data_IF_093692757951
#
_entry.id   IF_093692757951
#
_cell.length_a   1.000
_cell.length_b   1.000
_cell.length_c   1.000
_cell.angle_alpha   90.00
_cell.angle_beta   90.00
_cell.angle_gamma   90.00
#
_symmetry.space_group_name_H-M   'P 1'
#
loop_
_entity.id
_entity.type
_entity.pdbx_description
1 polymer ?
#
# COMPACT_ATOMS: atom_id res chain seq x y z
N UNK A 1 120.36 36.65 -111.47
CA UNK A 1 120.20 35.90 -110.41
C UNK A 1 118.96 35.52 -109.49
N UNK A 2 117.76 36.88 -109.58
CA UNK A 2 117.28 36.81 -108.37
C UNK A 2 115.47 36.66 -109.26
N UNK A 3 115.13 36.95 -110.53
CA UNK A 3 114.08 36.65 -111.45
C UNK A 3 113.96 34.77 -111.79
N UNK A 4 114.71 34.58 -111.46
CA UNK A 4 114.82 32.56 -111.67
C UNK A 4 114.35 32.04 -110.76
N UNK A 5 114.25 32.47 -109.57
CA UNK A 5 114.18 31.99 -108.60
C UNK A 5 112.56 31.87 -107.99
N UNK A 6 111.73 33.06 -107.92
CA UNK A 6 110.12 32.84 -107.89
C UNK A 6 109.43 31.95 -108.64
N UNK A 7 109.80 31.75 -110.19
CA UNK A 7 108.72 30.52 -110.88
C UNK A 7 109.34 29.17 -110.03
N UNK A 8 110.59 28.74 -109.91
CA UNK A 8 111.00 28.15 -108.94
C UNK A 8 110.43 27.36 -107.75
N UNK A 9 109.86 28.45 -106.70
CA UNK A 9 109.56 28.90 -105.45
C UNK A 9 108.08 28.45 -105.49
N UNK A 10 107.17 29.34 -106.71
CA UNK A 10 105.78 28.60 -106.57
C UNK A 10 105.26 27.07 -107.52
N UNK A 11 106.78 26.66 -108.34
CA UNK A 11 106.41 25.54 -108.50
C UNK A 11 107.00 24.19 -107.39
N UNK A 12 107.95 24.46 -106.23
CA UNK A 12 108.00 24.19 -105.24
C UNK A 12 106.47 23.56 -104.14
N UNK A 13 105.36 25.05 -104.48
CA UNK A 13 104.65 25.07 -103.53
C UNK A 13 103.42 24.01 -103.97
N UNK A 14 103.21 24.34 -105.41
CA UNK A 14 102.51 23.32 -106.10
C UNK A 14 102.87 21.95 -105.60
N UNK A 15 103.44 21.43 -106.07
CA UNK A 15 104.48 20.00 -105.98
C UNK A 15 104.31 19.85 -104.33
N UNK A 16 104.30 20.85 -103.51
CA UNK A 16 104.07 20.42 -101.69
C UNK A 16 102.48 20.12 -101.97
N UNK A 17 101.92 21.24 -102.22
CA UNK A 17 100.28 20.87 -102.17
C UNK A 17 99.90 19.31 -102.89
N UNK A 18 100.18 19.15 -103.87
CA UNK A 18 99.90 17.62 -104.43
C UNK A 18 100.47 16.64 -103.61
N UNK A 19 101.62 16.96 -103.06
CA UNK A 19 102.23 16.11 -102.08
C UNK A 19 101.67 15.40 -101.21
N UNK A 20 100.91 16.38 -100.69
CA UNK A 20 100.01 16.61 -99.11
C UNK A 20 98.74 16.30 -99.42
N UNK A 21 98.17 16.44 -100.57
CA UNK A 21 96.41 15.85 -101.66
C UNK A 21 96.27 14.63 -101.75
N UNK A 22 98.07 14.28 -102.12
CA UNK A 22 98.12 12.65 -102.12
C UNK A 22 98.42 11.80 -100.58
N UNK A 23 98.74 12.56 -99.65
CA UNK A 23 99.25 12.03 -98.75
C UNK A 23 97.67 12.01 -97.40
N UNK A 24 96.46 13.01 -97.79
CA UNK A 24 95.76 13.18 -97.39
C UNK A 24 94.67 12.14 -97.87
N UNK A 25 94.26 11.98 -99.19
CA UNK A 25 94.06 11.17 -99.87
C UNK A 25 94.06 9.75 -99.38
N UNK A 26 95.17 9.23 -99.21
CA UNK A 26 95.66 8.09 -98.68
C UNK A 26 95.10 7.53 -97.27
N UNK A 27 95.15 8.89 -96.37
CA UNK A 27 94.54 8.88 -95.18
C UNK A 27 92.91 8.76 -94.58
N UNK A 28 92.77 9.47 -95.95
CA UNK A 28 91.05 10.00 -95.59
C UNK A 28 90.01 8.41 -95.63
N UNK A 29 90.29 6.89 -96.22
CA UNK A 29 89.72 5.90 -96.04
C UNK A 29 90.73 5.35 -94.48
N UNK A 30 91.02 5.73 -93.99
CA UNK A 30 92.08 5.20 -92.42
C UNK A 30 90.71 5.91 -91.81
N UNK A 31 90.87 7.65 -91.67
CA UNK A 31 90.03 8.51 -91.05
C UNK A 31 88.68 7.93 -91.17
N UNK A 32 88.13 7.82 -92.13
CA UNK A 32 86.67 7.15 -92.65
C UNK A 32 86.29 6.13 -91.56
N UNK A 33 87.22 5.03 -91.88
CA UNK A 33 87.03 3.86 -91.05
C UNK A 33 87.02 4.11 -89.57
N UNK A 34 88.05 4.84 -89.20
CA UNK A 34 88.33 5.26 -87.54
C UNK A 34 86.97 5.73 -87.23
N UNK A 35 86.47 6.30 -88.24
CA UNK A 35 84.96 7.14 -87.41
C UNK A 35 83.53 6.33 -87.62
N UNK A 36 84.08 5.36 -88.76
CA UNK A 36 82.78 3.99 -88.64
C UNK A 36 82.77 3.30 -87.83
N UNK A 37 83.98 2.99 -87.26
CA UNK A 37 84.62 1.82 -85.84
C UNK A 37 84.02 2.96 -84.75
N UNK A 38 84.26 4.02 -84.30
CA UNK A 38 83.46 4.22 -83.31
C UNK A 38 81.88 5.07 -83.71
N UNK A 39 81.21 4.83 -84.48
CA UNK A 39 79.99 4.94 -84.56
C UNK A 39 79.34 3.75 -84.14
N UNK A 40 79.97 2.66 -84.67
CA UNK A 40 79.57 1.09 -84.25
C UNK A 40 79.53 0.60 -82.69
N UNK A 41 81.12 1.49 -82.71
CA UNK A 41 80.92 0.91 -81.07
C UNK A 41 80.04 1.92 -79.99
N UNK A 42 79.94 2.86 -80.51
CA UNK A 42 78.47 3.49 -79.98
C UNK A 42 76.96 3.25 -80.06
N UNK A 43 76.60 2.49 -81.24
CA UNK A 43 75.62 1.91 -81.81
C UNK A 43 75.50 0.73 -80.80
N UNK A 44 76.73 -0.05 -80.59
CA UNK A 44 76.82 -1.03 -79.77
C UNK A 44 77.02 -1.22 -78.20
N UNK A 45 77.29 0.20 -77.93
CA UNK A 45 76.68 0.92 -76.31
C UNK A 45 75.81 1.09 -76.05
N UNK A 46 75.07 1.62 -77.29
CA UNK A 46 72.90 2.41 -77.13
C UNK A 46 72.48 0.98 -77.06
N UNK A 47 72.29 -0.07 -77.91
CA UNK A 47 72.18 -1.55 -78.08
C UNK A 47 72.33 -2.10 -76.51
N UNK A 48 73.49 -2.17 -76.07
CA UNK A 48 73.70 -2.87 -74.39
C UNK A 48 72.98 -1.94 -73.38
N UNK A 49 73.03 -0.64 -73.85
CA UNK A 49 72.24 0.04 -72.78
C UNK A 49 70.92 -0.19 -72.66
N UNK A 50 70.28 -0.62 -74.22
CA UNK A 50 68.90 -0.88 -74.46
C UNK A 50 68.40 -2.48 -73.84
N UNK A 51 69.29 -2.86 -73.67
CA UNK A 51 68.92 -4.92 -73.65
C UNK A 51 69.47 -4.47 -72.25
N UNK A 52 70.10 -4.01 -71.29
CA UNK A 52 69.87 -3.94 -69.51
C UNK A 52 68.73 -3.14 -69.43
N UNK A 53 68.29 -2.50 -70.13
CA UNK A 53 66.80 -1.73 -69.82
C UNK A 53 65.54 -2.63 -70.00
N UNK A 54 65.71 -3.29 -71.10
CA UNK A 54 64.16 -4.46 -71.02
C UNK A 54 64.92 -5.52 -70.62
N UNK A 55 65.60 -5.85 -69.87
CA UNK A 55 65.96 -6.85 -68.89
C UNK A 55 65.33 -6.61 -67.47
N UNK A 56 65.37 -5.15 -66.97
CA UNK A 56 65.29 -4.44 -65.95
C UNK A 56 63.73 -4.36 -65.93
N UNK A 57 62.86 -3.91 -67.49
CA UNK A 57 61.32 -3.72 -67.46
C UNK A 57 61.00 -5.31 -67.34
N UNK A 58 61.22 -6.32 -67.53
CA UNK A 58 61.03 -7.92 -67.71
C UNK A 58 60.83 -7.98 -66.14
N UNK A 59 61.99 -7.32 -65.50
CA UNK A 59 61.78 -7.97 -63.94
C UNK A 59 60.90 -7.34 -63.67
N UNK A 60 60.85 -5.96 -63.57
CA UNK A 60 59.79 -5.57 -63.13
C UNK A 60 58.10 -6.04 -63.16
N UNK A 61 58.07 -6.28 -64.45
CA UNK A 61 56.69 -6.73 -64.50
C UNK A 61 56.31 -8.35 -63.94
N UNK A 62 57.60 -8.98 -63.98
CA UNK A 62 57.83 -10.57 -63.11
C UNK A 62 57.21 -10.26 -61.65
N UNK A 63 57.67 -9.06 -60.78
CA UNK A 63 57.37 -8.82 -59.55
C UNK A 63 56.37 -7.73 -58.94
N UNK A 64 55.71 -7.12 -60.42
CA UNK A 64 54.59 -7.24 -60.39
C UNK A 64 52.89 -7.75 -60.69
N UNK A 65 53.71 -8.99 -61.09
CA UNK A 65 52.81 -9.81 -61.07
C UNK A 65 52.62 -11.06 -60.30
N UNK A 66 53.85 -11.05 -59.51
CA UNK A 66 53.79 -11.67 -58.10
C UNK A 66 53.18 -11.29 -56.80
N UNK A 67 53.41 -10.21 -57.09
CA UNK A 67 52.37 -8.87 -56.14
C UNK A 67 51.19 -9.04 -56.37
N UNK A 68 50.64 -9.04 -57.76
CA UNK A 68 49.34 -9.39 -57.55
C UNK A 68 49.04 -10.48 -57.37
N UNK A 69 49.37 -11.51 -57.20
CA UNK A 69 48.93 -13.23 -57.42
C UNK A 69 49.11 -13.15 -55.57
N UNK A 70 50.22 -12.71 -55.09
CA UNK A 70 50.08 -12.64 -53.26
C UNK A 70 48.77 -11.69 -53.03
N UNK A 71 48.57 -10.53 -52.91
CA UNK A 71 47.89 -9.61 -53.01
C UNK A 71 46.42 -10.47 -53.56
N UNK A 72 45.92 -11.13 -54.33
CA UNK A 72 45.39 -11.78 -54.47
C UNK A 72 44.55 -12.79 -54.03
N UNK A 73 46.06 -13.74 -53.81
CA UNK A 73 45.47 -14.90 -52.45
C UNK A 73 45.43 -14.32 -51.20
N UNK A 74 46.00 -13.25 -50.81
CA UNK A 74 45.65 -12.69 -49.32
C UNK A 74 43.70 -12.09 -49.17
N UNK A 75 43.27 -11.79 -50.45
CA UNK A 75 42.01 -11.18 -50.52
C UNK A 75 40.92 -12.66 -50.78
N UNK A 76 41.71 -13.38 -51.15
CA UNK A 76 40.65 -14.79 -51.07
C UNK A 76 40.43 -15.17 -49.52
N UNK A 77 41.92 -15.72 -49.08
CA UNK A 77 41.95 -15.70 -47.94
C UNK A 77 41.34 -14.80 -46.48
N UNK A 78 41.19 -13.56 -46.79
CA UNK A 78 40.63 -13.27 -45.89
C UNK A 78 38.80 -13.02 -45.98
N UNK A 79 38.24 -12.94 -47.40
CA UNK A 79 37.30 -13.42 -48.06
C UNK A 79 36.83 -14.47 -47.00
N UNK A 80 37.48 -15.80 -46.89
CA UNK A 80 37.01 -17.01 -46.44
C UNK A 80 36.95 -16.71 -44.78
N UNK A 81 37.66 -15.84 -44.56
CA UNK A 81 37.62 -15.26 -42.93
C UNK A 81 36.12 -14.50 -42.07
N UNK A 82 35.92 -13.82 -43.51
CA UNK A 82 34.77 -12.76 -43.39
C UNK A 82 33.55 -13.58 -43.51
N UNK A 83 33.55 -14.97 -44.28
CA UNK A 83 32.42 -15.74 -44.22
C UNK A 83 32.36 -16.71 -43.15
N UNK A 84 33.61 -17.02 -42.92
CA UNK A 84 33.67 -18.22 -41.05
C UNK A 84 32.96 -16.83 -40.60
N UNK A 85 33.33 -15.83 -39.90
CA UNK A 85 32.96 -15.06 -39.25
C UNK A 85 31.28 -14.81 -38.94
N UNK A 86 30.71 -14.09 -40.30
CA UNK A 86 29.72 -14.21 -40.83
C UNK A 86 28.82 -15.28 -40.41
N UNK A 87 29.31 -16.51 -40.95
CA UNK A 87 28.43 -17.52 -40.23
C UNK A 87 28.87 -18.23 -38.69
N UNK A 88 29.95 -17.51 -37.57
CA UNK A 88 29.64 -17.81 -36.60
C UNK A 88 28.82 -16.77 -35.67
N UNK A 89 28.60 -15.22 -36.41
CA UNK A 89 27.48 -14.58 -36.08
C UNK A 89 26.40 -14.85 -36.33
N UNK A 90 26.05 -15.55 -37.83
CA UNK A 90 24.64 -16.16 -37.59
C UNK A 90 23.99 -17.24 -36.88
N UNK A 91 25.48 -18.05 -36.15
CA UNK A 91 24.80 -18.92 -35.09
C UNK A 91 24.84 -18.65 -34.06
N UNK A 92 25.28 -17.36 -33.71
CA UNK A 92 25.38 -16.74 -32.29
C UNK A 92 23.73 -16.30 -32.42
N UNK A 93 23.58 -15.37 -33.30
CA UNK A 93 22.20 -14.49 -33.49
C UNK A 93 21.25 -15.47 -32.86
N UNK A 94 21.28 -17.07 -33.71
CA UNK A 94 20.09 -17.72 -34.24
C UNK A 94 20.03 -18.54 -32.47
N UNK A 95 21.47 -18.48 -31.95
CA UNK A 95 21.57 -19.39 -30.18
C UNK A 95 20.44 -18.35 -29.37
N UNK A 96 20.97 -16.94 -29.77
CA UNK A 96 20.71 -15.85 -28.93
C UNK A 96 19.06 -15.92 -29.25
N UNK A 97 17.96 -15.99 -30.20
CA UNK A 97 16.81 -16.12 -30.92
C UNK A 97 16.25 -17.27 -30.01
N UNK A 98 17.07 -18.26 -29.61
CA UNK A 98 16.50 -19.07 -29.02
C UNK A 98 16.11 -19.19 -27.59
N UNK A 99 17.51 -18.96 -26.78
CA UNK A 99 17.68 -18.19 -25.77
C UNK A 99 16.51 -17.86 -25.31
N UNK A 100 15.72 -16.23 -26.31
CA UNK A 100 15.34 -15.59 -25.60
C UNK A 100 14.15 -16.22 -25.96
N UNK A 101 13.91 -16.80 -26.89
CA UNK A 101 12.47 -17.18 -27.00
C UNK A 101 12.08 -18.52 -25.81
N UNK A 102 12.78 -19.22 -25.87
CA UNK A 102 12.31 -19.98 -24.54
C UNK A 102 12.52 -19.08 -23.37
N UNK A 103 13.66 -18.28 -22.88
CA UNK A 103 12.84 -17.23 -22.25
C UNK A 103 11.49 -17.39 -21.71
N UNK A 104 10.93 -16.71 -22.87
CA UNK A 104 9.61 -16.45 -23.02
C UNK A 104 8.86 -17.22 -23.43
N UNK A 105 8.81 -18.22 -23.42
CA UNK A 105 8.23 -19.63 -23.32
C UNK A 105 8.26 -19.91 -21.42
N UNK A 106 9.14 -19.71 -21.61
CA UNK A 106 9.04 -20.48 -19.71
C UNK A 106 8.69 -19.07 -18.89
N UNK A 107 9.29 -18.12 -18.92
CA UNK A 107 7.84 -17.17 -18.49
C UNK A 107 6.37 -17.06 -18.46
N UNK A 108 6.15 -17.04 -19.83
CA UNK A 108 4.84 -17.52 -20.37
C UNK A 108 4.04 -18.76 -19.40
N UNK A 109 4.72 -19.76 -19.74
CA UNK A 109 4.51 -21.14 -18.63
C UNK A 109 4.26 -20.41 -17.24
N UNK A 110 5.83 -20.04 -16.17
CA UNK A 110 5.64 -19.49 -15.17
C UNK A 110 4.57 -18.75 -15.05
N UNK A 111 4.08 -17.59 -15.51
CA UNK A 111 3.00 -16.48 -15.14
C UNK A 111 1.62 -17.33 -15.57
N UNK A 112 1.27 -18.16 -16.50
CA UNK A 112 -0.26 -19.22 -16.59
C UNK A 112 0.14 -19.77 -15.26
N UNK A 113 1.58 -20.26 -14.79
CA UNK A 113 1.24 -21.47 -13.56
C UNK A 113 0.43 -20.74 -11.88
N UNK A 114 1.35 -19.13 -12.00
CA UNK A 114 1.08 -18.28 -10.67
C UNK A 114 -0.31 -17.76 -11.15
N UNK A 115 -0.79 -17.62 -12.18
CA UNK A 115 -1.68 -16.93 -12.38
C UNK A 115 -3.52 -17.80 -12.05
N UNK A 116 -2.98 -19.24 -12.58
CA UNK A 116 -3.69 -20.73 -12.32
C UNK A 116 -3.53 -20.88 -10.67
N UNK A 117 -2.25 -20.84 -10.37
CA UNK A 117 -2.36 -21.17 -8.40
C UNK A 117 -2.96 -20.26 -7.66
N UNK A 118 -2.96 -18.81 -8.66
CA UNK A 118 -3.66 -17.35 -7.64
C UNK A 118 -5.28 -17.75 -7.73
N UNK A 119 -5.25 -18.07 -8.78
CA UNK A 119 -7.29 -18.43 -8.99
C UNK A 119 -7.22 -19.51 -8.12
N UNK A 120 -6.96 -20.64 -8.17
CA UNK A 120 -7.19 -21.54 -6.96
C UNK A 120 -7.02 -21.51 -5.72
N UNK A 121 -6.42 -20.39 -5.56
CA UNK A 121 -5.89 -19.91 -4.05
C UNK A 121 -7.21 -18.67 -3.68
N UNK A 122 -7.42 -18.08 -4.47
CA UNK A 122 -8.86 -17.04 -4.12
C UNK A 122 -10.19 -17.89 -4.13
N UNK A 123 -10.32 -18.77 -4.87
CA UNK A 123 -11.01 -19.80 -5.02
C UNK A 123 -11.15 -20.75 -3.82
N UNK A 124 -10.32 -20.68 -3.16
CA UNK A 124 -9.88 -21.65 -1.63
C UNK A 124 -10.48 -20.21 -0.67
N UNK A 125 -10.11 -18.92 -0.80
CA UNK A 125 -9.78 -18.15 0.12
C UNK A 125 -11.75 -17.67 -0.03
N UNK A 126 -12.16 -17.09 -1.50
CA UNK A 126 -13.84 -17.01 -1.13
C UNK A 126 -14.63 -18.31 -1.09
N UNK A 127 -14.15 -19.77 -0.90
CA UNK A 127 -15.00 -20.75 -0.42
C UNK A 127 -14.97 -20.91 1.22
N UNK A 128 -13.70 -20.69 1.95
CA UNK A 128 -13.96 -20.17 3.29
C UNK A 128 -14.48 -19.19 3.41
N UNK A 129 -14.81 -18.03 3.24
CA UNK A 129 -15.77 -16.54 3.24
C UNK A 129 -16.76 -17.19 3.36
N UNK A 130 -17.48 -17.86 2.38
CA UNK A 130 -19.28 -18.29 2.12
C UNK A 130 -18.96 -19.09 3.25
N UNK A 131 -18.11 -20.31 3.51
CA UNK A 131 -18.31 -20.82 4.97
C UNK A 131 -18.34 -20.22 6.08
N UNK A 132 -17.25 -19.26 6.34
CA UNK A 132 -17.51 -18.54 7.48
C UNK A 132 -18.77 -17.65 7.50
N UNK A 133 -19.06 -17.30 6.20
CA UNK A 133 -20.78 -16.53 6.78
C UNK A 133 -21.54 -17.22 6.71
N UNK A 134 -21.52 -18.16 6.24
CA UNK A 134 -22.79 -19.44 6.43
C UNK A 134 -23.09 -19.84 7.65
N UNK A 135 -21.78 -19.91 8.50
CA UNK A 135 -21.50 -20.33 9.74
C UNK A 135 -21.37 -19.02 10.75
N UNK A 136 -21.66 -17.80 10.65
CA UNK A 136 -22.09 -16.29 10.90
C UNK A 136 -22.93 -16.37 11.11
N UNK A 137 -24.16 -16.55 10.12
CA UNK A 137 -25.32 -16.43 9.60
C UNK A 137 -26.15 -17.63 10.71
N UNK A 138 -25.65 -18.93 10.74
CA UNK A 138 -26.27 -19.95 11.33
C UNK A 138 -26.06 -19.76 12.69
N UNK A 139 -24.91 -18.92 13.32
CA UNK A 139 -24.93 -18.54 14.82
C UNK A 139 -25.39 -17.74 15.52
N UNK A 140 -25.68 -16.72 14.08
CA UNK A 140 -26.16 -15.44 14.69
C UNK A 140 -28.16 -16.00 14.59
N UNK A 141 -28.48 -16.74 13.99
CA UNK A 141 -29.80 -17.71 13.63
C UNK A 141 -30.21 -18.29 14.93
N UNK A 142 -28.86 -18.98 15.70
CA UNK A 142 -29.23 -19.60 16.99
C UNK A 142 -29.40 -18.53 18.08
N UNK A 143 -28.56 -17.45 17.93
CA UNK A 143 -28.48 -16.72 18.87
C UNK A 143 -29.82 -16.09 19.20
N UNK A 144 -30.00 -16.06 18.00
CA UNK A 144 -31.76 -15.22 17.97
C UNK A 144 -33.14 -15.87 18.30
N UNK A 145 -32.66 -17.53 18.01
CA UNK A 145 -33.86 -18.24 18.59
C UNK A 145 -33.27 -18.68 20.59
N UNK A 146 -32.18 -18.32 20.70
CA UNK A 146 -32.01 -18.64 22.17
C UNK A 146 -32.31 -17.50 22.93
N UNK A 147 -32.06 -16.16 22.48
CA UNK A 147 -32.51 -14.60 23.09
C UNK A 147 -34.21 -14.95 22.47
N UNK A 148 -35.14 -15.15 21.63
CA UNK A 148 -36.21 -15.14 21.71
C UNK A 148 -37.24 -16.35 22.60
N UNK A 149 -36.15 -17.26 23.00
CA UNK A 149 -36.54 -18.06 23.82
C UNK A 149 -36.70 -17.75 25.07
N UNK A 150 -34.87 -17.30 25.47
CA UNK A 150 -34.81 -16.92 26.51
C UNK A 150 -36.28 -15.26 27.12
N UNK A 151 -36.14 -14.38 25.78
CA UNK A 151 -37.64 -13.41 25.92
C UNK A 151 -38.69 -14.16 26.42
N UNK A 152 -39.32 -14.81 25.66
CA UNK A 152 -40.21 -15.60 25.98
C UNK A 152 -40.56 -16.14 27.74
N UNK A 153 -39.30 -17.12 27.91
CA UNK A 153 -38.95 -17.71 29.31
C UNK A 153 -39.07 -16.09 30.06
N UNK A 154 -38.29 -15.29 29.91
CA UNK A 154 -38.57 -13.93 31.09
C UNK A 154 -39.97 -13.61 30.93
N UNK A 155 -40.54 -13.32 29.72
CA UNK A 155 -41.97 -13.02 29.63
C UNK A 155 -43.04 -13.77 30.75
N UNK A 156 -42.95 -15.09 30.12
CA UNK A 156 -43.88 -15.69 31.35
C UNK A 156 -43.38 -15.57 32.41
N UNK A 157 -41.86 -15.54 32.71
CA UNK A 157 -41.60 -15.68 33.89
C UNK A 157 -42.10 -14.45 34.64
N UNK A 158 -42.05 -13.62 34.16
CA UNK A 158 -43.02 -11.91 34.41
C UNK A 158 -44.12 -11.75 34.36
N UNK A 159 -44.87 -12.33 33.72
CA UNK A 159 -46.63 -12.95 33.81
C UNK A 159 -47.00 -13.33 34.68
N UNK A 160 -46.33 -14.51 34.96
CA UNK A 160 -46.64 -15.22 36.26
C UNK A 160 -46.46 -14.35 37.67
N UNK A 161 -44.72 -14.06 37.88
CA UNK A 161 -44.44 -12.47 38.99
C UNK A 161 -45.14 -11.72 38.86
N UNK A 162 -46.29 -11.07 37.74
CA UNK A 162 -47.19 -10.17 37.89
C UNK A 162 -48.46 -10.86 38.46
N UNK A 163 -48.79 -11.42 37.85
CA UNK A 163 -50.47 -12.06 38.27
C UNK A 163 -50.21 -12.81 39.85
N UNK A 164 -48.89 -12.83 40.78
CA UNK A 164 -48.87 -13.25 41.72
C UNK A 164 -48.30 -11.77 42.70
N UNK A 165 -48.00 -11.20 42.03
CA UNK A 165 -48.03 -9.28 42.64
C UNK A 165 -49.31 -9.10 42.46
N UNK A 166 -50.19 -9.67 41.52
CA UNK A 166 -51.30 -8.72 41.62
C UNK A 166 -52.37 -9.56 42.93
N UNK A 167 -52.12 -11.09 42.81
CA UNK A 167 -52.79 -12.29 44.06
C UNK A 167 -52.87 -11.49 45.01
N UNK A 168 -51.47 -11.24 45.31
CA UNK A 168 -50.53 -10.45 46.82
C UNK A 168 -51.08 -9.51 46.98
N UNK A 169 -51.45 -8.66 46.15
CA UNK A 169 -51.84 -7.01 46.35
C UNK A 169 -53.21 -7.48 46.81
N UNK A 170 -53.78 -7.90 45.82
CA UNK A 170 -55.69 -7.60 46.17
C UNK A 170 -55.29 -8.57 47.95
N UNK A 171 -55.07 -9.68 48.39
CA UNK A 171 -54.93 -10.39 49.65
C UNK A 171 -54.77 -8.96 50.27
N UNK A 172 -53.58 -8.63 50.05
CA UNK A 172 -52.93 -7.30 51.48
C UNK A 172 -53.81 -6.06 51.07
N UNK A 173 -54.80 -5.66 50.18
CA UNK A 173 -55.55 -4.84 50.10
C UNK A 173 -56.94 -5.34 51.17
N UNK A 174 -57.27 -6.50 50.30
CA UNK A 174 -58.43 -6.85 51.70
C UNK A 174 -58.18 -6.81 53.18
N UNK A 175 -56.55 -7.63 53.49
CA UNK A 175 -56.04 -7.40 54.56
C UNK A 175 -56.04 -6.33 55.43
N UNK A 176 -55.63 -5.00 54.37
CA UNK A 176 -55.15 -3.95 54.98
C UNK A 176 -56.92 -3.48 55.63
N UNK A 177 -57.78 -3.16 53.98
CA UNK A 177 -59.03 -3.18 54.76
C UNK A 177 -59.90 -3.55 55.76
N UNK A 178 -59.62 -4.99 56.49
CA UNK A 178 -59.84 -5.66 57.38
C UNK A 178 -59.13 -4.47 58.60
N UNK A 179 -57.93 -4.74 58.65
CA UNK A 179 -57.39 -3.99 59.73
C UNK A 179 -57.57 -2.26 59.74
N UNK A 180 -57.89 -2.05 58.83
CA UNK A 180 -58.23 -0.60 58.93
C UNK A 180 -59.60 -0.74 59.62
N UNK A 181 -60.67 -1.75 59.39
CA UNK A 181 -62.09 -1.79 59.59
C UNK A 181 -62.24 -2.10 61.34
N UNK A 182 -60.89 -2.89 61.93
CA UNK A 182 -60.85 -3.34 63.04
C UNK A 182 -59.92 -2.34 63.61
N UNK A 183 -59.59 -1.27 63.18
CA UNK A 183 -58.99 0.02 63.86
C UNK A 183 -59.73 0.99 63.92
N UNK A 184 -60.46 1.24 63.25
CA UNK A 184 -61.95 1.99 63.55
C UNK A 184 -62.96 1.76 64.15
N UNK A 185 -63.33 0.26 64.29
CA UNK A 185 -63.93 -0.23 65.45
C UNK A 185 -63.05 0.03 67.02
N UNK A 186 -62.35 -0.15 67.07
CA UNK A 186 -61.47 0.33 68.32
C UNK A 186 -60.92 1.25 68.38
N UNK A 187 -60.95 2.34 67.47
CA UNK A 187 -61.28 3.78 67.97
C UNK A 187 -62.65 3.82 68.22
N UNK A 188 -63.45 4.02 67.86
CA UNK A 188 -65.07 4.00 68.33
C UNK A 188 -65.26 3.29 69.41
N UNK A 189 -64.31 2.04 69.98
CA UNK A 189 -64.83 1.84 71.27
C UNK A 189 -63.83 2.59 72.08
N UNK A 190 -63.03 2.88 71.78
CA UNK A 190 -61.66 3.74 72.75
C UNK A 190 -62.52 5.31 72.70
N UNK A 191 -63.25 5.85 72.08
CA UNK A 191 -63.89 7.06 72.00
C UNK A 191 -65.39 7.04 73.19
N UNK A 192 -66.07 6.39 73.34
CA UNK A 192 -66.75 5.58 73.69
C UNK A 192 -66.26 5.27 75.09
N UNK A 193 -65.21 4.66 75.49
CA UNK A 193 -65.06 4.64 76.74
C UNK A 193 -64.10 5.91 77.53
N UNK A 194 -63.07 6.35 76.70
CA UNK A 194 -63.06 7.80 77.20
C UNK A 194 -63.95 9.05 77.83
N UNK A 195 -65.48 9.09 76.65
CA UNK A 195 -66.39 9.76 77.20
C UNK A 195 -67.01 9.34 78.49
N UNK A 196 -67.40 8.24 78.41
CA UNK A 196 -68.14 7.39 79.65
C UNK A 196 -66.92 8.15 81.02
N UNK A 197 -65.67 7.24 80.81
CA UNK A 197 -64.60 8.06 81.67
C UNK A 197 -64.62 9.38 82.29
N UNK A 198 -64.71 10.84 81.28
CA UNK A 198 -64.70 11.67 81.42
C UNK A 198 -66.25 12.15 82.00
N UNK A 199 -67.33 11.78 81.84
CA UNK A 199 -68.43 11.77 82.40
C UNK A 199 -68.57 11.03 83.71
N UNK A 200 -67.77 9.76 84.17
CA UNK A 200 -67.78 9.15 85.48
C UNK A 200 -66.92 10.76 86.55
N UNK A 201 -66.01 10.73 85.62
CA UNK A 201 -65.16 11.90 86.97
C UNK A 201 -65.93 13.07 87.09
N UNK A 202 -66.38 13.97 86.04
CA UNK A 202 -67.43 14.82 86.20
C UNK A 202 -68.58 15.14 87.42
N UNK A 203 -68.87 13.41 87.16
CA UNK A 203 -69.93 13.14 88.76
C UNK A 203 -69.20 12.93 89.94
N UNK A 204 -68.43 12.30 90.03
CA UNK A 204 -67.63 12.16 91.24
C UNK A 204 -66.72 13.58 91.81
N UNK A 205 -66.55 14.44 90.89
CA UNK A 205 -66.41 16.11 91.16
C UNK A 205 -67.56 16.56 91.87
N UNK A 206 -68.49 16.25 91.26
CA UNK A 206 -70.00 17.01 91.76
C UNK A 206 -70.90 16.82 93.05
N UNK A 207 -70.05 15.55 93.41
CA UNK A 207 -70.44 14.78 94.81
C UNK A 207 -69.54 15.18 95.72
N UNK A 208 -68.28 15.22 95.35
CA UNK A 208 -66.88 16.02 96.46
C UNK A 208 -67.51 17.49 96.72
N UNK A 209 -67.85 17.70 95.79
CA UNK A 209 -68.29 19.55 96.21
C UNK A 209 -69.41 19.83 96.56
N UNK A 210 -70.69 18.75 96.26
CA UNK A 210 -71.53 19.03 96.89
C UNK A 210 -71.78 18.71 98.17
N UNK A 211 -71.08 17.33 98.56
CA UNK A 211 -70.70 17.14 100.13
C UNK A 211 -69.97 18.36 100.84
N UNK A 212 -69.25 18.68 100.73
CA UNK A 212 -68.40 19.71 101.04
C UNK A 212 -69.45 21.11 101.88
N UNK A 213 -70.10 21.76 100.16
CA UNK A 213 -71.15 22.67 100.51
C UNK A 213 -72.25 22.22 101.69
N UNK A 214 -72.13 20.37 101.59
CA UNK A 214 -73.48 20.54 103.17
C UNK A 214 -72.78 20.51 104.44
N UNK A 215 -71.58 19.97 104.51
CA UNK A 215 -70.29 20.01 105.46
C UNK A 215 -70.62 21.74 106.23
N UNK A 216 -70.21 22.69 105.23
CA UNK A 216 -69.81 24.32 105.45
C UNK A 216 -71.72 24.54 105.93
N UNK A 217 -72.60 24.12 105.58
CA UNK A 217 -74.06 24.54 106.30
C UNK A 217 -74.71 23.99 107.30
N UNK A 218 -73.97 22.44 107.44
CA UNK A 218 -74.02 22.08 108.92
C UNK A 218 -73.17 22.89 110.34
N UNK A 219 -72.31 23.42 109.96
CA UNK A 219 -71.52 24.30 110.59
C UNK A 219 -71.80 25.55 111.35
N UNK A 220 -72.65 26.22 110.16
CA UNK A 220 -73.48 27.17 110.40
C UNK A 220 -74.88 27.49 111.30
N UNK A 221 -75.23 26.21 111.53
CA UNK A 221 -75.91 25.96 112.90
C UNK A 221 -77.26 25.40 112.13
N UNK A 222 -77.49 24.94 110.79
CA UNK A 222 -78.76 24.83 110.21
C UNK A 222 -79.24 23.44 110.43
N UNK A 223 -80.23 22.93 110.50
CA UNK A 223 -80.76 21.79 110.95
C UNK A 223 -80.86 20.59 109.69
N UNK A 224 -80.25 19.68 109.74
CA UNK A 224 -80.04 18.38 108.78
C UNK A 224 -80.94 18.83 107.92
N UNK A 225 -82.18 18.71 108.17
CA UNK A 225 -83.20 18.16 106.64
C UNK A 225 -83.05 20.15 105.99
N UNK A 226 -82.79 21.01 106.39
CA UNK A 226 -82.94 22.16 105.68
C UNK A 226 -81.71 22.48 104.81
N UNK A 227 -80.91 22.09 105.41
CA UNK A 227 -79.44 22.05 104.92
C UNK A 227 -79.46 21.56 103.07
N UNK A 228 -79.64 20.04 103.35
CA UNK A 228 -80.53 19.20 102.47
C UNK A 228 -81.14 19.94 101.17
N UNK A 229 -82.24 20.80 101.47
CA UNK A 229 -82.87 21.12 100.60
C UNK A 229 -82.29 22.46 100.14
N UNK A 230 -81.63 23.38 100.91
CA UNK A 230 -80.96 24.25 100.16
C UNK A 230 -79.52 23.69 99.23
N UNK A 231 -78.70 22.84 99.63
CA UNK A 231 -77.49 22.35 98.34
C UNK A 231 -78.18 21.66 97.55
N UNK A 232 -79.71 21.05 97.04
CA UNK A 232 -80.51 20.29 96.56
C UNK A 232 -81.39 21.53 95.09
N UNK A 233 -81.23 22.49 96.00
CA UNK A 233 -81.89 23.60 95.13
C UNK A 233 -80.67 24.26 94.61
N UNK A 234 -79.77 24.54 94.97
CA UNK A 234 -78.23 25.36 94.88
C UNK A 234 -77.81 24.55 93.71
N UNK A 235 -77.49 23.68 93.85
CA UNK A 235 -76.69 22.12 92.82
C UNK A 235 -78.00 21.86 91.34
N UNK A 236 -79.40 22.25 91.58
CA UNK A 236 -80.03 22.32 90.61
C UNK A 236 -80.77 23.29 90.26
N UNK A 237 -80.54 24.58 90.37
CA UNK A 237 -79.96 25.71 89.56
C UNK A 237 -81.32 26.35 89.83
N UNK A 238 -82.03 26.16 90.65
CA UNK A 238 -83.59 26.69 91.33
C UNK A 238 -83.12 28.04 91.66
N UNK A 239 -81.66 28.29 92.61
CA UNK A 239 -81.62 29.90 93.31
C UNK A 239 -80.48 30.39 92.52
N UNK A 240 -81.27 31.29 91.65
CA UNK A 240 -80.73 32.74 90.89
C UNK A 240 -79.42 33.28 91.23
N UNK A 241 -78.23 33.74 90.95
CA UNK A 241 -77.08 34.65 91.56
C UNK A 241 -76.68 33.23 92.87
N UNK A 242 -76.70 32.20 93.28
CA UNK A 242 -75.75 31.67 94.36
C UNK A 242 -73.84 32.46 93.89
N UNK A 243 -73.95 33.47 94.24
CA UNK A 243 -72.72 33.86 94.03
C UNK A 243 -72.73 35.56 95.08
N UNK A 244 -72.54 35.78 96.15
CA UNK A 244 -72.27 36.56 96.53
C UNK A 244 -70.65 36.42 97.20
N UNK A 245 -69.72 37.36 96.81
CA UNK A 245 -68.52 37.68 97.38
C UNK A 245 -68.43 39.26 98.08
N UNK A 246 -68.43 39.34 99.51
CA UNK A 246 -67.66 40.10 99.99
C UNK A 246 -66.46 39.01 101.11
#
# INVERSE_FOLDING_TARGET
>A
MKEAVKPAEEELRVFTRECDAIRDAILKPRDEWEAEQERIKAEEEMNALHAEALEMNIKFDQELAAKFEADHEMALLMNKDFDRDRVEQRRLAEQAQREHEERIKREAAEQARRDAEAKHKAEIEAAARREAEEKARAELAERQRIEAEQRAAREKQEAEARAEREKAAAVEAERLKAKQAEEKRLAEEQRKAEEEARRAADKEHRRTVNRRVYADLIAQGIPEEFAQKAVLAIAGGKVQDAHIKY
#
